data_IF_083171745644
#
_entry.id   IF_083171745644
#
_cell.length_a   1.000
_cell.length_b   1.000
_cell.length_c   1.000
_cell.angle_alpha   90.00
_cell.angle_beta   90.00
_cell.angle_gamma   90.00
#
_symmetry.space_group_name_H-M   'P 1'
#
loop_
_entity.id
_entity.type
_entity.pdbx_description
1 polymer ?
#
# COMPACT_ATOMS: atom_id res chain seq x y z
N UNK A 1 7.27 -12.24 38.99
CA UNK A 1 7.65 -12.61 37.73
C UNK A 1 6.61 -13.15 36.68
N UNK A 2 6.51 -12.30 35.61
CA UNK A 2 6.18 -13.09 35.04
C UNK A 2 5.56 -11.36 33.55
N UNK A 3 6.42 -10.95 33.03
CA UNK A 3 6.23 -9.92 31.99
C UNK A 3 5.61 -10.86 30.91
N UNK A 4 4.90 -10.53 30.29
CA UNK A 4 4.09 -11.25 29.00
C UNK A 4 5.21 -10.39 27.78
N UNK A 5 6.00 -11.15 26.90
CA UNK A 5 6.18 -10.88 25.80
C UNK A 5 5.30 -11.01 24.65
N UNK A 6 5.32 -10.32 23.66
CA UNK A 6 4.66 -10.91 22.46
C UNK A 6 3.52 -9.87 21.47
N UNK A 7 3.45 -8.49 22.25
CA UNK A 7 2.62 -7.64 21.62
C UNK A 7 3.72 -6.68 19.82
N UNK A 8 4.53 -6.83 20.35
CA UNK A 8 5.51 -6.34 19.57
C UNK A 8 6.12 -6.53 18.19
N UNK A 9 6.15 -8.25 18.16
CA UNK A 9 6.60 -9.02 17.24
C UNK A 9 5.63 -9.70 16.40
N UNK A 10 4.25 -9.23 16.87
CA UNK A 10 2.96 -9.69 15.54
C UNK A 10 2.74 -8.14 14.62
N UNK A 11 3.14 -6.75 15.24
CA UNK A 11 3.15 -5.69 14.30
C UNK A 11 4.08 -6.13 12.65
N UNK A 12 5.30 -6.17 13.18
CA UNK A 12 6.33 -6.33 12.49
C UNK A 12 5.95 -7.62 11.02
N UNK A 13 5.30 -8.78 11.88
CA UNK A 13 5.27 -9.78 11.36
C UNK A 13 3.83 -9.66 9.97
N UNK A 14 2.93 -8.80 10.54
CA UNK A 14 1.15 -8.25 9.74
C UNK A 14 2.24 -7.45 8.82
N UNK A 15 2.90 -6.42 8.80
CA UNK A 15 3.20 -5.83 7.77
C UNK A 15 4.34 -6.43 6.62
N UNK A 16 4.82 -7.46 7.10
CA UNK A 16 5.06 -8.47 6.00
C UNK A 16 4.46 -9.84 4.84
N UNK A 17 3.64 -9.74 5.86
CA UNK A 17 2.28 -10.26 4.85
C UNK A 17 1.25 -9.81 4.33
N UNK A 18 0.99 -8.70 4.42
CA UNK A 18 0.13 -8.00 3.36
C UNK A 18 1.54 -7.69 2.53
N UNK A 19 1.43 -8.17 1.31
CA UNK A 19 2.77 -8.00 0.62
C UNK A 19 3.37 -6.78 -0.22
N UNK A 20 3.30 -5.85 0.60
CA UNK A 20 3.67 -4.22 -0.09
C UNK A 20 5.36 -4.73 -0.82
N UNK A 21 5.38 -4.27 -1.92
CA UNK A 21 6.55 -3.84 -2.62
C UNK A 21 7.09 -2.76 -1.92
N UNK A 22 8.41 -2.91 -1.97
CA UNK A 22 9.27 -3.07 -0.70
C UNK A 22 9.14 -0.81 -0.07
N UNK A 23 8.34 -1.22 1.15
CA UNK A 23 8.32 -0.08 1.65
C UNK A 23 8.75 -0.44 3.09
N UNK A 24 10.23 0.04 3.19
CA UNK A 24 10.99 -0.70 4.87
C UNK A 24 10.45 0.36 5.76
N UNK A 25 9.36 0.55 5.92
CA UNK A 25 8.83 1.59 7.20
C UNK A 25 9.53 1.04 8.62
N UNK A 26 10.44 1.89 8.44
CA UNK A 26 10.99 1.49 9.88
C UNK A 26 10.32 2.50 11.00
N UNK A 27 9.50 1.53 11.48
CA UNK A 27 8.61 1.70 12.81
C UNK A 27 10.03 1.73 14.07
N UNK A 28 10.67 2.24 14.38
CA UNK A 28 11.70 2.94 15.10
C UNK A 28 10.96 2.53 16.65
N UNK A 29 11.55 0.90 16.94
CA UNK A 29 10.86 0.79 18.81
C UNK A 29 11.89 1.93 19.03
N UNK A 30 10.95 2.55 20.76
CA UNK A 30 11.14 3.46 21.62
C UNK A 30 12.90 2.69 22.09
N UNK A 31 14.00 3.64 21.98
CA UNK A 31 14.76 3.82 22.84
C UNK A 31 14.89 4.87 23.40
N UNK A 32 14.84 5.24 24.84
CA UNK A 32 15.22 6.26 25.73
C UNK A 32 16.27 7.02 25.04
N UNK A 33 15.96 8.11 24.83
CA UNK A 33 16.94 9.51 25.47
C UNK A 33 17.35 9.86 24.20
N UNK A 34 17.16 11.64 24.43
CA UNK A 34 17.98 12.25 23.76
C UNK A 34 17.48 12.92 22.04
N UNK A 35 16.87 13.92 21.86
CA UNK A 35 17.36 14.88 20.62
C UNK A 35 16.80 14.82 19.19
N UNK A 36 16.06 15.19 18.51
CA UNK A 36 16.13 15.37 17.58
C UNK A 36 14.99 14.94 16.51
N UNK A 37 13.83 16.13 16.38
CA UNK A 37 12.93 16.13 15.02
C UNK A 37 11.39 15.21 15.35
N UNK A 38 10.97 16.16 16.02
CA UNK A 38 9.36 15.77 16.00
C UNK A 38 8.41 15.51 15.21
N UNK A 39 8.83 14.07 14.74
CA UNK A 39 7.68 13.47 14.20
C UNK A 39 6.67 12.81 15.26
N UNK A 40 5.27 13.16 15.24
CA UNK A 40 4.45 12.47 15.95
C UNK A 40 4.02 11.03 15.82
N UNK A 41 3.70 10.61 16.61
CA UNK A 41 3.04 9.04 16.50
C UNK A 41 2.16 9.21 15.52
N UNK A 42 2.29 8.59 13.98
CA UNK A 42 0.88 8.36 13.20
C UNK A 42 -0.01 7.38 13.93
N UNK A 43 -1.16 7.07 14.02
CA UNK A 43 -1.94 6.81 14.07
C UNK A 43 -2.07 5.33 13.25
N UNK A 44 -2.36 4.00 13.81
CA UNK A 44 -2.43 3.08 13.44
C UNK A 44 -3.66 3.05 12.03
N UNK A 45 -4.71 3.77 12.57
CA UNK A 45 -5.99 4.09 11.64
C UNK A 45 -5.43 4.32 10.42
N UNK A 46 -4.84 5.75 10.76
CA UNK A 46 -4.50 6.98 9.62
C UNK A 46 -3.45 6.16 8.37
N UNK A 47 -2.21 5.30 9.00
CA UNK A 47 -1.27 4.83 8.28
C UNK A 47 -2.04 3.51 7.71
N UNK A 48 -3.06 3.06 7.79
CA UNK A 48 -3.52 1.82 6.98
C UNK A 48 -4.83 2.23 6.14
N UNK A 49 -5.41 3.81 6.47
CA UNK A 49 -5.94 4.59 5.63
C UNK A 49 -5.08 4.99 4.58
N UNK A 50 -3.78 5.65 4.52
CA UNK A 50 -3.05 6.24 3.51
C UNK A 50 -2.70 4.76 2.96
N UNK A 51 -2.49 3.91 3.18
CA UNK A 51 -2.33 2.51 2.39
C UNK A 51 -3.32 2.32 1.44
N UNK A 52 -4.90 1.97 1.83
CA UNK A 52 -5.81 1.80 1.20
C UNK A 52 -6.49 2.50 0.11
N UNK A 53 -5.97 4.04 0.65
CA UNK A 53 -5.54 4.69 -0.35
C UNK A 53 -4.84 4.53 -1.67
N UNK A 54 -3.78 4.13 -1.29
CA UNK A 54 -2.63 3.63 -2.07
C UNK A 54 -2.87 2.56 -2.87
N UNK A 55 -3.85 1.46 -2.83
CA UNK A 55 -4.09 0.27 -3.08
C UNK A 55 -4.98 0.57 -4.26
N UNK A 56 -6.05 1.48 -3.96
CA UNK A 56 -7.05 2.08 -4.82
C UNK A 56 -6.09 2.54 -6.33
N UNK A 57 -5.61 3.59 -5.80
CA UNK A 57 -4.36 4.31 -6.53
C UNK A 57 -3.81 3.63 -8.01
N UNK A 58 -3.32 2.37 -7.17
CA UNK A 58 -2.56 1.17 -7.80
C UNK A 58 -3.31 0.13 -9.17
N UNK A 59 -4.63 0.06 -8.28
CA UNK A 59 -5.70 -0.39 -9.08
C UNK A 59 -5.81 -0.07 -10.56
N UNK A 60 -5.95 1.41 -9.95
CA UNK A 60 -6.95 2.85 -11.16
C UNK A 60 -5.21 2.60 -12.44
N UNK A 61 -4.26 2.67 -11.68
CA UNK A 61 -3.13 3.05 -12.44
C UNK A 61 -2.64 1.45 -13.28
N UNK A 62 -2.65 0.07 -12.67
CA UNK A 62 -2.24 -0.39 -13.87
C UNK A 62 -3.76 -0.96 -14.56
N UNK A 63 -4.86 -0.36 -14.87
CA UNK A 63 -5.95 -0.53 -14.95
C UNK A 63 -5.39 0.11 -16.36
N UNK A 64 -5.13 1.84 -16.36
CA UNK A 64 -4.16 2.38 -17.16
C UNK A 64 -3.11 1.68 -18.11
N UNK A 65 -2.43 1.67 -17.44
CA UNK A 65 -1.33 0.88 -17.87
C UNK A 65 -1.49 -0.39 -18.82
N UNK A 66 -2.32 -1.46 -18.68
CA UNK A 66 -3.03 -2.59 -19.08
C UNK A 66 -3.77 -2.16 -20.61
N UNK A 67 -4.45 -0.88 -20.81
CA UNK A 67 -5.08 0.10 -21.67
C UNK A 67 -3.73 -0.09 -22.90
N UNK A 68 -2.69 0.54 -22.48
CA UNK A 68 -1.94 0.91 -23.19
C UNK A 68 -1.08 -0.38 -23.99
N UNK A 69 -0.87 -1.42 -23.68
CA UNK A 69 -0.32 -2.53 -23.79
C UNK A 69 -1.36 -3.92 -24.38
N UNK A 70 -0.53 -4.57 -25.27
CA UNK A 70 -1.18 -5.89 -26.14
C UNK A 70 -0.64 -6.89 -25.64
N UNK A 71 -1.66 -8.14 -25.94
CA UNK A 71 -1.40 -9.43 -26.00
C UNK A 71 -0.74 -9.53 -24.35
N UNK A 72 0.19 -10.46 -23.79
CA UNK A 72 0.44 -11.04 -22.23
C UNK A 72 0.44 -9.82 -21.38
N UNK A 73 1.49 -8.99 -22.07
CA UNK A 73 1.78 -7.67 -21.37
C UNK A 73 0.46 -6.97 -20.90
N UNK A 74 -0.40 -6.88 -21.68
CA UNK A 74 -1.78 -6.47 -20.96
C UNK A 74 -2.45 -7.23 -20.08
N UNK A 75 -2.65 -8.95 -20.18
CA UNK A 75 -2.84 -9.67 -19.07
C UNK A 75 -2.23 -9.34 -17.55
N UNK A 76 -0.95 -9.03 -18.35
CA UNK A 76 -0.07 -8.81 -16.55
C UNK A 76 -0.56 -8.04 -16.09
N UNK A 77 -0.72 -6.41 -16.80
CA UNK A 77 -0.90 -5.97 -16.42
C UNK A 77 -2.56 -5.39 -15.22
N UNK A 78 -3.52 -6.32 -16.21
CA UNK A 78 -4.78 -6.37 -15.36
C UNK A 78 -4.25 -7.43 -14.22
N UNK A 79 -3.40 -8.33 -14.34
CA UNK A 79 -3.39 -9.18 -13.08
C UNK A 79 -2.83 -8.31 -11.59
N UNK A 80 -1.76 -7.50 -12.25
CA UNK A 80 -1.66 -6.78 -11.25
C UNK A 80 -2.35 -5.77 -10.42
N UNK A 81 -3.21 -5.58 -11.54
CA UNK A 81 -4.69 -4.34 -11.20
C UNK A 81 -5.86 -5.30 -9.95
N UNK A 82 -5.44 -6.50 -10.11
CA UNK A 82 -6.35 -7.41 -9.77
C UNK A 82 -6.14 -7.96 -8.06
N UNK A 83 -4.31 -8.00 -8.18
CA UNK A 83 -3.95 -8.45 -6.64
C UNK A 83 -4.03 -6.88 -6.12
N UNK A 84 -4.06 -5.72 -6.55
CA UNK A 84 -4.11 -4.47 -5.55
C UNK A 84 -5.57 -4.26 -5.02
N UNK A 85 -6.50 -4.73 -6.06
CA UNK A 85 -7.77 -4.82 -5.59
C UNK A 85 -7.91 -5.80 -4.53
N UNK A 86 -7.36 -6.77 -4.49
CA UNK A 86 -7.32 -7.91 -3.19
C UNK A 86 -6.41 -7.30 -2.02
N UNK A 87 -5.66 -6.18 -2.18
CA UNK A 87 -5.04 -5.68 -0.75
C UNK A 87 -5.61 -4.76 -0.70
N UNK A 88 -6.60 -3.84 -1.21
CA UNK A 88 -7.72 -2.93 -0.65
C UNK A 88 -8.93 -3.87 -0.08
N UNK A 89 -9.20 -5.00 -0.72
CA UNK A 89 -10.17 -5.33 0.13
C UNK A 89 -9.54 -6.17 1.45
N UNK A 90 -8.29 -6.54 1.50
CA UNK A 90 -8.06 -6.93 2.87
C UNK A 90 -7.56 -6.07 3.65
N UNK A 91 -6.83 -4.75 3.79
CA UNK A 91 -7.30 -3.21 4.29
C UNK A 91 -8.23 -3.00 5.01
N UNK A 92 -8.96 -3.19 3.92
CA UNK A 92 -10.28 -1.97 4.08
C UNK A 92 -11.42 -3.32 5.02
N UNK A 93 -10.92 -4.71 5.37
CA UNK A 93 -11.60 -5.56 5.94
C UNK A 93 -11.04 -5.87 7.85
N UNK A 94 -9.40 -5.26 7.19
CA UNK A 94 -9.04 -4.31 8.75
C UNK A 94 -8.95 -3.71 9.57
N UNK A 95 -9.65 -2.68 8.64
CA UNK A 95 -9.76 -1.30 9.32
C UNK A 95 -11.10 -1.40 9.92
N UNK A 96 -12.46 -2.19 9.39
CA UNK A 96 -13.06 -2.43 9.71
C UNK A 96 -13.33 -3.52 10.97
N UNK A 97 -12.30 -4.38 11.32
CA UNK A 97 -12.09 -5.00 12.11
C UNK A 97 -11.61 -4.75 13.41
N UNK A 98 -11.03 -3.03 13.24
CA UNK A 98 -10.38 -2.14 14.40
C UNK A 98 -11.75 -1.28 14.77
N UNK A 99 -13.03 -1.56 13.83
CA UNK A 99 -13.66 -0.93 14.86
C UNK A 99 -14.06 0.97 14.14
N UNK A 100 -13.11 0.88 12.76
CA UNK A 100 -13.13 1.98 11.94
C UNK A 100 -14.14 1.82 10.41
N UNK A 101 -14.72 2.92 9.80
CA UNK A 101 -14.94 2.68 8.48
C UNK A 101 -13.74 3.10 7.62
N UNK A 102 -13.76 2.01 6.58
CA UNK A 102 -12.57 2.28 5.63
C UNK A 102 -12.78 3.17 4.40
N UNK A 103 -11.84 4.29 4.27
CA UNK A 103 -11.75 4.87 2.60
C UNK A 103 -12.46 4.28 2.16
N UNK A 104 -13.00 5.18 0.81
CA UNK A 104 -13.58 5.30 -0.26
C UNK A 104 -12.82 4.77 -1.25
N UNK A 105 -12.66 3.62 -2.20
CA UNK A 105 -12.37 4.48 -3.49
C UNK A 105 -12.67 5.36 -4.65
N UNK A 106 -11.99 6.25 -4.75
CA UNK A 106 -12.59 7.77 -5.31
C UNK A 106 -12.80 7.48 -7.00
N UNK A 107 -13.90 8.25 -7.12
CA UNK A 107 -14.57 7.90 -8.67
C UNK A 107 -13.65 7.46 -9.91
N UNK A 108 -12.21 8.91 -9.55
CA UNK A 108 -11.52 9.05 -10.70
C UNK A 108 -10.05 9.66 -10.09
N UNK A 109 -9.26 8.86 -10.67
CA UNK A 109 -7.62 9.15 -10.03
C UNK A 109 -7.21 9.85 -11.31
N UNK A 110 -6.07 11.20 -10.53
CA UNK A 110 -4.87 11.65 -11.60
C UNK A 110 -4.18 10.94 -12.12
N UNK A 111 -3.85 10.40 -13.25
CA UNK A 111 -2.52 9.55 -13.44
C UNK A 111 -2.18 10.25 -14.65
N UNK A 112 -0.76 10.16 -15.16
CA UNK A 112 0.15 10.88 -16.43
C UNK A 112 -0.58 9.87 -17.20
N UNK A 113 -0.94 10.96 -18.43
CA UNK A 113 -1.03 10.43 -19.78
C UNK A 113 0.25 9.54 -20.29
N UNK A 114 -0.07 8.42 -20.97
CA UNK A 114 1.57 7.60 -21.28
C UNK A 114 1.20 7.69 -22.80
N UNK A 115 2.10 8.16 -23.50
CA UNK A 115 2.60 8.02 -24.50
C UNK A 115 2.53 7.19 -25.36
N UNK A 116 3.26 6.12 -24.77
CA UNK A 116 3.26 4.61 -25.60
C UNK A 116 3.10 3.75 -24.37
N UNK A 117 3.41 2.50 -24.75
CA UNK A 117 3.12 1.20 -23.85
C UNK A 117 4.29 1.19 -22.94
N UNK A 118 5.71 1.41 -23.53
CA UNK A 118 6.63 1.50 -22.93
C UNK A 118 7.00 2.58 -21.55
N UNK A 119 6.30 3.32 -21.63
CA UNK A 119 6.28 4.67 -20.55
C UNK A 119 5.47 4.60 -19.73
N UNK A 120 3.90 3.32 -20.29
CA UNK A 120 3.06 3.12 -19.11
C UNK A 120 4.01 1.81 -18.19
N UNK A 121 4.57 0.95 -19.13
CA UNK A 121 5.40 -0.11 -18.29
C UNK A 121 6.62 0.49 -17.44
N UNK A 122 7.07 1.62 -17.43
CA UNK A 122 8.25 2.68 -16.76
C UNK A 122 7.29 3.17 -15.29
N UNK A 123 6.30 3.65 -15.99
CA UNK A 123 5.34 4.04 -14.60
C UNK A 123 5.31 2.87 -13.73
N UNK A 124 4.85 1.92 -14.10
CA UNK A 124 4.31 0.51 -13.48
C UNK A 124 5.79 0.30 -12.65
N UNK A 125 6.72 -0.15 -13.17
CA UNK A 125 8.33 -0.06 -12.89
C UNK A 125 8.41 0.93 -11.52
N UNK A 126 8.16 1.95 -10.93
CA UNK A 126 8.19 3.12 -10.47
C UNK A 126 7.30 2.84 -9.60
N UNK A 127 5.74 2.74 -9.73
CA UNK A 127 4.47 2.55 -8.53
C UNK A 127 5.22 1.74 -7.59
N UNK A 128 5.52 0.47 -7.71
CA UNK A 128 6.05 -0.88 -7.04
C UNK A 128 7.27 -0.26 -6.36
N UNK A 129 7.98 0.82 -5.99
CA UNK A 129 8.62 1.93 -5.66
C UNK A 129 8.70 2.93 -4.54
N UNK A 130 7.61 3.49 -4.64
CA UNK A 130 7.23 4.33 -3.84
C UNK A 130 6.37 4.19 -2.63
#
# INVERSE_FOLDING_TARGET
MVTRPGATQSRRRFLSLAGAGGAALVLGGCSKDSGGGGARPVDDLELLGAALDREYFAVAAYAAVARKQRGELAMVARRFSEQEAEHAERLALTIRQMGAEPRRARPRYELPRFDDGRAALRFAARLEQT
#
